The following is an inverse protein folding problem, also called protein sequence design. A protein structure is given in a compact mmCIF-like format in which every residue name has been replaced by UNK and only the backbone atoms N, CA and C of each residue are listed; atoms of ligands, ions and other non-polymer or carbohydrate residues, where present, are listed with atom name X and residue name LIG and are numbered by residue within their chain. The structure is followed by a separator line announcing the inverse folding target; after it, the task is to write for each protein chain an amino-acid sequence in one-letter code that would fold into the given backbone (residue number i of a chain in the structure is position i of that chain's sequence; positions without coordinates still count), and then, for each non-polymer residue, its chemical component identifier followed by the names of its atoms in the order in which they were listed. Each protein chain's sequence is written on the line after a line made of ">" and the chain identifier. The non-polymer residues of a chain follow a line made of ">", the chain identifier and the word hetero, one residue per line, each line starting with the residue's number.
data_IF_545389918389
#
_entry.id   IF_545389918389
#
_cell.length_a   1.000
_cell.length_b   1.000
_cell.length_c   1.000
_cell.angle_alpha   90.00
_cell.angle_beta   90.00
_cell.angle_gamma   90.00
#
_symmetry.space_group_name_H-M   'P 1'
#
loop_
_entity.id
_entity.type
_entity.pdbx_description
1 polymer ?
#
# COMPACT_ATOMS: atom_id res chain seq x y z
N UNK A 1 -0.18 -17.09 -14.08
CA UNK A 1 -1.63 -16.30 -13.35
C UNK A 1 -2.28 -17.15 -12.11
N UNK A 2 -2.19 -16.70 -11.05
CA UNK A 2 -2.09 -17.52 -9.64
C UNK A 2 -3.71 -18.49 -9.65
N UNK A 3 -4.79 -18.16 -10.13
CA UNK A 3 -5.86 -18.87 -9.93
C UNK A 3 -5.54 -19.90 -10.93
N UNK A 4 -5.17 -19.84 -11.75
CA UNK A 4 -5.06 -21.08 -13.00
C UNK A 4 -3.84 -22.01 -12.88
N UNK A 5 -2.43 -21.30 -11.97
CA UNK A 5 -1.92 -21.91 -12.04
C UNK A 5 -1.06 -21.95 -13.17
N UNK A 6 -1.04 -21.26 -13.99
CA UNK A 6 -0.24 -21.05 -15.75
C UNK A 6 0.64 -19.95 -15.41
N UNK A 7 1.63 -20.90 -16.12
CA UNK A 7 3.03 -19.60 -16.45
C UNK A 7 2.99 -19.55 -18.05
N UNK A 8 2.09 -19.19 -18.83
CA UNK A 8 1.95 -18.26 -19.85
C UNK A 8 2.09 -17.03 -19.76
N UNK A 9 3.31 -16.37 -20.85
CA UNK A 9 3.42 -15.18 -21.04
C UNK A 9 2.04 -14.08 -21.44
N UNK A 10 1.81 -13.04 -20.84
CA UNK A 10 1.05 -12.46 -21.39
C UNK A 10 -0.54 -12.37 -20.26
N UNK A 11 -1.16 -11.82 -21.05
CA UNK A 11 -2.57 -11.55 -20.46
C UNK A 11 -3.46 -13.20 -20.45
N UNK A 12 -3.85 -13.50 -18.93
CA UNK A 12 -4.63 -14.72 -18.88
C UNK A 12 -5.83 -14.25 -19.62
N UNK A 13 -6.38 -15.37 -20.64
CA UNK A 13 -7.52 -14.97 -21.57
C UNK A 13 -8.59 -15.33 -20.58
N UNK A 14 -8.85 -15.50 -19.64
CA UNK A 14 -10.04 -16.09 -18.52
C UNK A 14 -10.41 -14.84 -17.41
N UNK A 15 -9.13 -14.05 -16.90
CA UNK A 15 -9.13 -13.20 -15.51
C UNK A 15 -8.48 -11.94 -16.12
N UNK A 16 -8.12 -11.38 -17.90
CA UNK A 16 -7.68 -10.49 -18.06
C UNK A 16 -6.34 -10.61 -17.28
N UNK A 17 -6.04 -9.03 -17.37
CA UNK A 17 -4.85 -8.81 -16.77
C UNK A 17 -4.86 -8.36 -15.38
N UNK A 18 -3.54 -9.01 -14.36
CA UNK A 18 -4.02 -8.76 -13.04
C UNK A 18 -4.37 -7.37 -12.58
N UNK A 19 -5.44 -7.24 -11.66
CA UNK A 19 -5.59 -5.85 -11.76
C UNK A 19 -4.14 -5.24 -11.14
N UNK A 20 -3.66 -5.76 -10.44
CA UNK A 20 -2.41 -5.34 -9.62
C UNK A 20 -1.02 -4.75 -10.74
N UNK A 21 -0.91 -5.05 -11.81
CA UNK A 21 -0.26 -4.89 -12.94
C UNK A 21 -1.06 -4.12 -13.85
N UNK A 22 -2.03 -3.34 -13.93
CA UNK A 22 -2.73 -2.47 -14.81
C UNK A 22 -1.96 -1.40 -14.07
N UNK A 23 -0.76 -0.95 -15.43
CA UNK A 23 0.10 0.20 -15.68
C UNK A 23 1.30 0.11 -14.64
N UNK A 24 2.13 -1.34 -14.75
CA UNK A 24 3.36 -0.02 -15.32
C UNK A 24 3.76 0.31 -16.67
N UNK A 25 2.95 1.68 -16.15
CA UNK A 25 3.15 2.89 -18.06
C UNK A 25 4.56 2.07 -18.20
N UNK A 26 4.47 1.74 -20.00
CA UNK A 26 5.29 1.32 -20.79
C UNK A 26 5.41 3.17 -21.08
N UNK A 27 7.27 3.12 -21.14
CA UNK A 27 7.55 3.66 -21.63
C UNK A 27 6.81 4.29 -23.29
N UNK A 28 6.93 5.87 -22.71
CA UNK A 28 6.55 6.83 -23.67
C UNK A 28 5.69 7.92 -23.62
N UNK A 29 5.97 8.98 -22.52
CA UNK A 29 5.72 9.98 -22.53
C UNK A 29 6.47 10.65 -21.19
N UNK A 30 7.42 11.73 -21.36
CA UNK A 30 7.89 12.38 -20.73
C UNK A 30 6.60 12.63 -19.59
N UNK A 31 7.38 12.55 -18.13
CA UNK A 31 6.42 12.79 -17.01
C UNK A 31 6.50 14.51 -16.67
N UNK A 32 5.79 14.99 -17.16
CA UNK A 32 6.42 16.54 -16.24
C UNK A 32 6.72 16.08 -15.45
N UNK A 33 7.46 17.10 -14.46
CA UNK A 33 8.08 16.68 -13.13
C UNK A 33 6.88 17.46 -12.11
N UNK A 34 6.02 16.18 -11.39
CA UNK A 34 5.30 15.94 -10.37
C UNK A 34 6.50 15.59 -9.34
N UNK A 35 6.37 17.16 -8.63
CA UNK A 35 7.55 17.13 -7.69
C UNK A 35 6.49 15.97 -6.45
N UNK A 36 7.13 15.08 -6.52
CA UNK A 36 6.72 14.23 -5.24
C UNK A 36 6.65 14.59 -4.07
N UNK A 37 5.27 14.20 -3.79
CA UNK A 37 4.88 14.90 -2.62
C UNK A 37 6.08 14.68 -1.41
N UNK A 38 6.43 15.32 -0.17
CA UNK A 38 8.04 14.90 0.83
C UNK A 38 6.94 14.04 1.22
N UNK A 39 7.68 12.74 0.98
CA UNK A 39 7.03 11.63 1.80
C UNK A 39 7.75 11.51 2.81
N UNK A 40 6.75 11.60 3.95
CA UNK A 40 7.83 11.57 5.37
C UNK A 40 8.58 10.38 5.91
N UNK A 41 9.74 10.50 6.21
CA UNK A 41 10.95 9.94 5.90
C UNK A 41 10.61 8.44 7.11
N UNK A 42 9.26 8.01 7.94
CA UNK A 42 9.05 6.51 8.08
C UNK A 42 8.00 5.79 7.13
N UNK A 43 7.98 6.69 5.89
CA UNK A 43 7.51 5.60 4.70
C UNK A 43 8.72 5.20 3.46
N UNK A 44 9.52 5.61 4.08
CA UNK A 44 10.90 5.26 3.09
C UNK A 44 11.34 4.42 3.86
N UNK A 45 11.14 3.68 5.19
CA UNK A 45 11.71 2.59 5.47
C UNK A 45 11.00 1.22 5.31
N UNK A 46 9.95 1.17 4.38
CA UNK A 46 9.10 -0.11 4.14
C UNK A 46 9.99 -1.15 4.43
N UNK A 47 9.51 -2.29 4.63
CA UNK A 47 10.37 -3.75 4.10
C UNK A 47 10.49 -3.95 2.88
N UNK A 48 11.16 -4.92 2.16
CA UNK A 48 11.04 -5.06 1.15
C UNK A 48 10.05 -5.76 0.22
N UNK A 49 9.36 -6.50 1.30
CA UNK A 49 8.51 -7.03 0.65
C UNK A 49 7.16 -6.46 0.62
N UNK A 50 7.09 -4.79 0.90
CA UNK A 50 6.17 -4.23 0.23
C UNK A 50 6.71 -2.74 -0.40
N UNK A 51 5.75 -1.89 -0.69
CA UNK A 51 5.74 -0.62 -1.30
C UNK A 51 4.48 0.26 -1.11
N UNK A 52 4.62 1.83 -0.92
CA UNK A 52 3.97 2.63 -1.10
C UNK A 52 3.02 2.87 -2.39
N UNK A 53 1.99 2.64 -2.34
CA UNK A 53 1.07 2.73 -3.68
C UNK A 53 0.24 3.82 -3.35
N UNK A 54 -0.34 4.53 -4.38
CA UNK A 54 -1.91 5.14 -4.26
C UNK A 54 -3.04 4.07 -4.45
N UNK A 55 -3.63 4.81 -3.78
CA UNK A 55 -4.89 3.77 -3.40
C UNK A 55 -5.99 3.94 -4.19
N UNK A 56 -6.91 2.38 -4.52
CA UNK A 56 -7.82 2.48 -5.49
C UNK A 56 -9.24 2.73 -4.96
N UNK A 57 -8.99 2.96 -3.29
CA UNK A 57 -10.33 3.26 -2.67
C UNK A 57 -10.81 5.17 -2.58
N UNK A 58 -11.78 5.39 -3.35
CA UNK A 58 -11.83 6.77 -3.47
C UNK A 58 -11.89 7.63 -1.99
N UNK A 59 -11.00 8.69 -1.75
CA UNK A 59 -10.50 9.59 -0.77
C UNK A 59 -9.52 8.67 0.51
N UNK A 60 -9.16 7.53 0.03
CA UNK A 60 -7.68 7.48 1.29
C UNK A 60 -6.50 7.86 0.44
N UNK A 61 -6.53 8.16 -0.45
CA UNK A 61 -4.94 8.55 -0.73
C UNK A 61 -3.97 7.91 -1.07
N UNK A 62 -3.49 7.08 -0.16
CA UNK A 62 -2.41 6.24 -0.20
C UNK A 62 -2.56 4.41 0.30
N UNK A 63 -2.11 3.58 0.07
CA UNK A 63 -2.21 2.39 0.46
C UNK A 63 -0.75 1.63 0.77
N UNK A 64 -0.69 0.14 1.12
CA UNK A 64 0.69 -0.67 1.40
C UNK A 64 -0.02 -2.05 -0.23
N UNK A 65 1.19 -1.84 -0.83
CA UNK A 65 1.01 -2.75 -1.70
C UNK A 65 2.01 -3.88 -1.47
N UNK A 66 2.01 -5.12 -2.11
CA UNK A 66 2.85 -6.46 -1.76
C UNK A 66 3.75 -6.02 -3.00
N UNK A 67 5.09 -5.78 -2.50
CA UNK A 67 6.35 -5.57 -4.07
C UNK A 67 6.93 -7.17 -4.00
N UNK A 68 6.94 -8.14 -3.53
CA UNK A 68 7.22 -9.50 -3.36
C UNK A 68 6.29 -10.47 -3.07
N UNK A 69 6.51 -12.00 -3.06
CA UNK A 69 5.73 -12.69 -2.10
C UNK A 69 6.00 -12.76 -1.05
N UNK A 70 4.77 -12.61 -0.09
CA UNK A 70 4.48 -12.65 1.12
C UNK A 70 4.49 -14.14 1.60
N UNK A 71 5.66 -14.66 2.40
CA UNK A 71 4.99 -15.75 2.56
C UNK A 71 4.22 -16.07 3.70
N UNK A 72 3.05 -16.91 3.86
CA UNK A 72 2.63 -17.53 5.04
C UNK A 72 2.82 -17.39 6.48
N UNK A 73 2.77 -16.76 6.99
CA UNK A 73 2.61 -16.42 8.46
C UNK A 73 3.91 -15.27 8.86
N UNK A 74 3.83 -14.84 7.78
CA UNK A 74 4.79 -13.51 8.02
C UNK A 74 4.51 -12.91 8.33
N UNK A 75 4.95 -11.98 9.75
CA UNK A 75 4.32 -10.98 10.61
C UNK A 75 5.18 -9.80 9.88
N UNK A 76 4.39 -8.68 10.06
CA UNK A 76 5.02 -7.15 9.90
C UNK A 76 4.66 -6.21 10.80
N UNK A 77 5.41 -5.65 11.48
CA UNK A 77 5.16 -5.31 12.60
C UNK A 77 6.43 -4.74 13.92
N UNK A 78 6.25 -4.33 15.01
CA UNK A 78 5.10 -3.83 15.77
C UNK A 78 4.55 -2.73 15.17
N UNK A 79 3.37 -2.60 14.97
CA UNK A 79 2.61 -0.59 14.94
C UNK A 79 3.51 0.19 15.76
N UNK A 80 3.86 0.86 14.99
CA UNK A 80 4.42 2.40 15.57
C UNK A 80 3.59 3.48 15.08
N UNK A 81 3.53 4.37 17.01
CA UNK A 81 2.54 5.25 17.27
C UNK A 81 3.20 5.81 18.18
N UNK A 82 2.61 7.17 18.72
CA UNK A 82 2.26 7.24 20.38
C UNK A 82 1.15 7.11 21.03
N UNK A 83 1.67 6.47 22.32
CA UNK A 83 0.75 6.37 23.18
C UNK A 83 -0.21 7.26 23.71
N UNK A 84 -1.03 6.89 23.88
CA UNK A 84 -2.50 7.99 23.54
C UNK A 84 -3.48 7.17 25.53
N UNK A 85 -3.83 7.77 25.99
CA UNK A 85 -4.45 8.08 27.33
C UNK A 85 -6.09 7.50 26.75
N UNK A 86 -6.49 6.79 27.35
CA UNK A 86 -7.68 6.98 27.16
C UNK A 86 -9.06 7.97 27.29
N UNK A 87 -8.72 8.65 28.60
CA UNK A 87 -9.08 9.82 29.18
C UNK A 87 -8.94 11.50 27.33
N UNK A 88 -8.24 10.96 26.94
CA UNK A 88 -7.63 11.98 25.57
C UNK A 88 -8.43 11.34 24.59
N UNK A 89 -9.10 10.36 24.59
CA UNK A 89 -9.71 9.89 23.16
C UNK A 89 -11.15 9.96 23.66
N UNK A 90 -11.95 9.73 25.08
CA UNK A 90 -13.47 10.02 25.63
C UNK A 90 -13.37 11.81 25.51
N UNK A 91 -12.69 12.85 25.75
CA UNK A 91 -12.76 13.81 25.73
C UNK A 91 -12.91 14.39 24.26
N UNK A 92 -12.70 13.69 23.13
CA UNK A 92 -12.88 13.99 21.94
C UNK A 92 -11.41 14.71 21.64
N UNK A 93 -10.24 15.50 22.75
CA UNK A 93 -9.25 15.84 21.97
C UNK A 93 -8.38 14.75 20.56
N UNK A 94 -8.55 13.63 20.72
CA UNK A 94 -8.22 12.75 19.39
C UNK A 94 -9.67 13.03 17.94
N UNK A 95 -9.17 14.06 17.52
CA UNK A 95 -10.41 13.88 16.26
C UNK A 95 -10.30 12.66 15.39
N UNK A 96 -9.40 11.92 15.01
CA UNK A 96 -9.14 11.05 14.40
C UNK A 96 -8.51 9.65 14.40
N UNK A 97 -9.01 8.89 14.90
CA UNK A 97 -9.44 7.69 15.19
C UNK A 97 -9.06 6.28 14.36
N UNK A 98 -8.81 6.55 13.23
CA UNK A 98 -8.60 5.75 12.26
C UNK A 98 -7.51 5.08 12.35
N UNK A 99 -6.09 5.18 12.93
CA UNK A 99 -5.03 4.78 12.95
C UNK A 99 -4.37 4.80 14.32
N UNK A 100 -5.54 4.10 15.16
CA UNK A 100 -4.98 3.47 16.79
C UNK A 100 -5.29 1.70 16.78
N UNK A 101 -4.64 0.95 17.67
CA UNK A 101 -4.51 -0.02 18.03
C UNK A 101 -4.45 0.20 19.09
N UNK A 102 -5.35 -0.87 19.82
CA UNK A 102 -5.40 -0.94 21.27
C UNK A 102 -4.61 -2.32 22.37
#
# INVERSE_FOLDING_TARGET
>A
CDMCADNRNGECPMHGPLHSLRRLVGTSSTPAPVTMPDVPDWLRDLPREVCLCTSTVPGLGYGICASQRIPQGTWIGPFQGVPLLLDKLHSGAVRNSRHLWE
#
